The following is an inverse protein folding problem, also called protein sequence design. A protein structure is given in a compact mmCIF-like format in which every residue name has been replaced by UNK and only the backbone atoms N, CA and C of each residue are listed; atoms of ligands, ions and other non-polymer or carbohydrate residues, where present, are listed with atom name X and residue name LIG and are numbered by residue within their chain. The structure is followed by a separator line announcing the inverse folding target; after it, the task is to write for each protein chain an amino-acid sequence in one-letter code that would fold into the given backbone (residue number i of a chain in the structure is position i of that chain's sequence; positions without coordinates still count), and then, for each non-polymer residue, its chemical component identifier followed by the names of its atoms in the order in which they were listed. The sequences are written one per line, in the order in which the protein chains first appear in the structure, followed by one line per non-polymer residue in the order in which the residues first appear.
data_IF_400556753182
#
_entry.id   IF_400556753182
#
_cell.length_a   1.000
_cell.length_b   1.000
_cell.length_c   1.000
_cell.angle_alpha   90.00
_cell.angle_beta   90.00
_cell.angle_gamma   90.00
#
_symmetry.space_group_name_H-M   'P 1'
#
loop_
_entity.id
_entity.type
_entity.pdbx_description
1 polymer ?
#
# COMPACT_ATOMS: atom_id res chain seq x y z
N UNK A 1 -12.62 -44.33 -38.95
CA UNK A 1 -13.66 -44.07 -37.56
C UNK A 1 -12.67 -43.00 -36.89
N UNK A 2 -13.27 -41.63 -37.15
CA UNK A 2 -12.04 -41.03 -36.72
C UNK A 2 -12.48 -40.55 -34.92
N UNK A 3 -11.41 -40.78 -34.29
CA UNK A 3 -11.84 -40.13 -32.79
C UNK A 3 -11.11 -39.03 -32.61
N UNK A 4 -11.92 -38.29 -32.77
CA UNK A 4 -11.69 -36.37 -32.38
C UNK A 4 -12.03 -36.74 -31.07
N UNK A 5 -10.64 -36.38 -30.30
CA UNK A 5 -10.51 -35.80 -29.13
C UNK A 5 -10.54 -34.61 -28.81
N UNK A 6 -11.48 -33.83 -28.99
CA UNK A 6 -11.76 -32.43 -28.55
C UNK A 6 -11.42 -32.62 -26.98
N UNK A 7 -10.19 -31.86 -26.39
CA UNK A 7 -9.84 -31.43 -25.09
C UNK A 7 -10.17 -30.33 -25.75
N UNK A 8 -11.18 -29.56 -24.73
CA UNK A 8 -11.61 -28.05 -24.32
C UNK A 8 -12.24 -28.31 -22.93
N UNK A 9 -11.26 -27.44 -22.21
CA UNK A 9 -11.69 -26.79 -21.01
C UNK A 9 -10.61 -26.66 -20.14
N UNK A 10 -9.90 -25.21 -20.70
CA UNK A 10 -9.20 -23.93 -20.05
C UNK A 10 -10.08 -22.84 -20.23
N UNK A 11 -11.52 -22.82 -19.97
CA UNK A 11 -12.35 -21.42 -19.78
C UNK A 11 -12.58 -20.54 -18.22
N UNK A 12 -12.23 -21.20 -17.62
CA UNK A 12 -11.93 -20.54 -15.72
C UNK A 12 -11.02 -19.57 -16.03
N UNK A 13 -10.08 -19.48 -16.36
CA UNK A 13 -8.80 -18.13 -15.93
C UNK A 13 -9.57 -16.86 -16.48
N UNK A 14 -9.85 -16.66 -17.50
CA UNK A 14 -10.12 -15.46 -18.27
C UNK A 14 -11.41 -14.63 -18.13
N UNK A 15 -12.37 -15.53 -17.58
CA UNK A 15 -13.36 -14.65 -16.62
C UNK A 15 -12.81 -13.67 -15.43
N UNK A 16 -12.08 -14.23 -14.54
CA UNK A 16 -11.49 -13.69 -13.51
C UNK A 16 -10.99 -12.70 -13.73
N UNK A 17 -9.71 -12.85 -14.86
CA UNK A 17 -8.91 -11.66 -15.50
C UNK A 17 -9.85 -10.47 -15.74
N UNK A 18 -10.79 -10.92 -15.90
CA UNK A 18 -11.84 -9.41 -16.95
C UNK A 18 -12.30 -8.79 -15.72
N UNK A 19 -12.66 -9.85 -14.71
CA UNK A 19 -13.25 -8.83 -13.17
C UNK A 19 -12.32 -7.76 -12.92
N UNK A 20 -11.32 -8.69 -12.54
CA UNK A 20 -10.22 -7.90 -11.83
C UNK A 20 -9.78 -6.61 -12.68
N UNK A 21 -10.20 -6.67 -13.71
CA UNK A 21 -9.61 -5.46 -14.76
C UNK A 21 -10.13 -4.46 -14.58
N UNK A 22 -11.88 -4.55 -14.63
CA UNK A 22 -12.89 -3.84 -14.29
C UNK A 22 -12.85 -2.74 -13.08
N UNK A 23 -12.34 -3.80 -11.80
CA UNK A 23 -12.83 -3.29 -10.50
C UNK A 23 -11.50 -2.32 -10.46
N UNK A 24 -10.34 -3.08 -11.38
CA UNK A 24 -9.30 -1.56 -11.38
C UNK A 24 -9.13 -0.66 -11.75
N UNK A 25 -10.07 -0.63 -12.73
CA UNK A 25 -10.28 0.58 -13.86
C UNK A 25 -11.60 1.01 -12.98
N UNK A 26 -12.19 0.87 -11.88
CA UNK A 26 -12.88 1.75 -10.52
C UNK A 26 -12.11 2.06 -9.75
N UNK A 27 -10.99 1.70 -9.17
CA UNK A 27 -9.85 1.88 -8.44
C UNK A 27 -9.38 3.69 -8.93
N UNK A 28 -9.25 3.27 -10.39
CA UNK A 28 -8.30 4.38 -10.64
C UNK A 28 -8.93 5.75 -11.51
N UNK A 29 -10.13 5.32 -11.88
CA UNK A 29 -11.50 6.55 -11.97
C UNK A 29 -11.95 7.22 -10.49
N UNK A 30 -11.99 6.40 -9.61
CA UNK A 30 -11.86 7.32 -7.94
C UNK A 30 -10.63 8.24 -7.54
N UNK A 31 -9.81 8.47 -8.66
CA UNK A 31 -8.52 9.15 -7.85
C UNK A 31 -8.41 10.70 -9.04
N UNK A 32 -8.62 11.56 -8.02
CA UNK A 32 -8.06 12.76 -9.01
C UNK A 32 -6.96 13.19 -9.69
N UNK A 33 -6.06 12.94 -8.94
CA UNK A 33 -4.28 13.07 -9.11
C UNK A 33 -4.07 12.39 -10.55
N UNK A 34 -3.76 12.34 -11.61
CA UNK A 34 -2.75 12.20 -12.53
C UNK A 34 -1.37 11.05 -12.22
N UNK A 35 -1.05 11.80 -11.00
CA UNK A 35 0.30 10.89 -10.46
C UNK A 35 -0.11 10.01 -9.73
N UNK A 36 -0.85 9.96 -8.74
CA UNK A 36 -0.98 9.17 -7.70
C UNK A 36 -2.28 7.75 -8.56
N UNK A 37 -2.76 8.04 -9.92
CA UNK A 37 -3.32 7.09 -10.99
C UNK A 37 -2.28 6.53 -11.19
N UNK A 38 -1.32 6.37 -11.85
CA UNK A 38 0.28 6.32 -12.26
C UNK A 38 0.41 5.19 -11.22
N UNK A 39 0.77 6.07 -10.39
CA UNK A 39 1.63 4.94 -9.13
C UNK A 39 0.81 3.78 -8.77
N UNK A 40 -1.04 3.83 -8.76
CA UNK A 40 -1.91 2.95 -8.23
C UNK A 40 -2.14 1.84 -9.11
N UNK A 41 -1.68 2.08 -10.92
CA UNK A 41 -1.89 1.28 -11.68
C UNK A 41 -0.96 0.71 -11.73
N UNK A 42 0.34 1.23 -11.81
CA UNK A 42 1.53 0.18 -11.80
C UNK A 42 1.13 -0.74 -10.55
N UNK A 43 1.26 0.05 -9.10
CA UNK A 43 0.99 -1.14 -8.03
C UNK A 43 -0.16 -2.42 -8.30
N UNK A 44 -1.28 -1.83 -8.88
CA UNK A 44 -2.03 -2.88 -8.96
C UNK A 44 -1.97 -4.28 -10.19
N UNK A 45 -1.26 -3.64 -10.80
CA UNK A 45 -0.66 -4.51 -12.21
C UNK A 45 0.38 -5.71 -11.94
N UNK A 46 1.27 -4.85 -11.31
CA UNK A 46 2.44 -5.45 -10.55
C UNK A 46 1.67 -7.11 -9.34
N UNK A 47 0.93 -6.46 -8.51
CA UNK A 47 0.12 -7.17 -7.58
C UNK A 47 -0.99 -8.05 -7.87
N UNK A 48 -1.46 -7.85 -9.24
CA UNK A 48 -2.19 -9.01 -9.72
C UNK A 48 -1.22 -10.16 -10.68
N UNK A 49 -0.30 -9.67 -11.31
CA UNK A 49 0.94 -10.70 -11.85
C UNK A 49 0.78 -11.57 -10.84
N UNK A 50 1.71 -10.40 -9.48
CA UNK A 50 2.14 -11.84 -8.22
C UNK A 50 0.81 -12.83 -7.78
N UNK A 51 -0.06 -12.44 -7.47
CA UNK A 51 -1.42 -13.00 -7.14
C UNK A 51 -1.81 -14.09 -8.36
N UNK A 52 -1.89 -14.00 -9.64
CA UNK A 52 -2.11 -15.11 -10.18
C UNK A 52 -1.40 -16.09 -10.93
N UNK A 53 0.10 -15.94 -9.96
CA UNK A 53 1.46 -16.64 -10.63
C UNK A 53 1.09 -18.10 -9.90
N UNK A 54 -0.09 -17.96 -8.57
CA UNK A 54 -0.31 -19.26 -7.80
C UNK A 54 -1.63 -18.96 -7.63
N UNK A 55 -2.35 -20.08 -8.11
CA UNK A 55 -3.59 -20.48 -8.28
C UNK A 55 -4.24 -20.75 -7.19
N UNK A 56 -3.36 -21.23 -6.37
CA UNK A 56 -3.95 -21.27 -4.05
C UNK A 56 -3.98 -20.01 -3.69
N UNK A 57 -3.40 -19.16 -4.18
CA UNK A 57 -3.72 -17.50 -3.71
C UNK A 57 -5.24 -16.84 -3.39
N UNK A 58 -5.62 -17.14 -2.06
CA UNK A 58 -6.73 -16.34 -1.85
C UNK A 58 -6.50 -15.06 -2.24
N UNK A 59 -7.75 -13.99 -2.02
CA UNK A 59 -7.01 -12.24 -1.31
C UNK A 59 -7.77 -12.07 -0.22
N UNK A 60 -6.91 -12.61 0.85
CA UNK A 60 -6.78 -11.84 2.30
C UNK A 60 -6.21 -11.29 2.48
N UNK A 61 -6.00 -10.69 3.84
CA UNK A 61 -4.85 -10.49 4.85
C UNK A 61 -3.39 -11.31 4.72
N UNK A 62 -3.30 -12.45 4.83
CA UNK A 62 -2.46 -13.42 4.99
C UNK A 62 -1.77 -13.26 3.23
N UNK A 63 -2.60 -12.96 2.27
CA UNK A 63 -1.88 -12.67 0.77
C UNK A 63 -1.03 -11.47 0.61
N UNK A 64 -1.86 -10.32 1.34
CA UNK A 64 -1.08 -9.01 1.41
C UNK A 64 -0.21 -9.17 2.05
N UNK A 65 0.44 -9.06 3.52
CA UNK A 65 1.53 -10.06 4.00
C UNK A 65 2.55 -10.19 3.71
N UNK A 66 2.50 -11.81 2.41
CA UNK A 66 2.99 -12.28 1.97
C UNK A 66 4.09 -11.53 1.04
N UNK A 67 2.81 -10.43 0.14
CA UNK A 67 3.00 -9.45 -1.32
C UNK A 67 4.00 -8.72 -0.58
N UNK A 68 4.08 -7.93 0.99
CA UNK A 68 4.58 -7.11 1.46
C UNK A 68 6.12 -7.44 1.69
N UNK A 69 6.00 -9.19 1.92
CA UNK A 69 7.48 -9.71 2.13
C UNK A 69 8.21 -10.09 0.98
N UNK A 70 7.49 -9.88 -0.46
CA UNK A 70 8.00 -10.11 -1.86
C UNK A 70 8.70 -8.61 -1.63
N UNK A 71 8.13 -7.37 -1.93
CA UNK A 71 8.40 -5.94 -1.95
C UNK A 71 9.80 -5.86 -1.56
N UNK A 72 9.64 -6.69 -0.15
CA UNK A 72 11.16 -6.19 1.07
C UNK A 72 11.80 -6.78 0.10
N UNK A 73 11.26 -7.97 -0.13
CA UNK A 73 13.09 -8.77 -0.57
C UNK A 73 13.21 -8.29 -2.29
N UNK A 74 12.53 -7.36 -2.75
CA UNK A 74 12.95 -6.32 -3.89
C UNK A 74 13.88 -5.38 -3.73
N UNK A 75 14.03 -4.92 -2.18
CA UNK A 75 14.86 -4.17 -2.18
C UNK A 75 13.67 -2.63 -2.25
N UNK A 76 12.54 -2.47 -1.94
CA UNK A 76 11.66 -1.79 -2.08
C UNK A 76 11.40 -0.80 -1.54
N UNK A 77 11.91 0.67 -1.36
CA UNK A 77 11.66 1.51 -0.27
C UNK A 77 10.58 1.53 0.88
N UNK A 78 10.61 1.84 1.70
CA UNK A 78 9.57 1.52 2.95
C UNK A 78 8.25 2.65 2.19
N UNK A 79 8.32 3.69 1.70
CA UNK A 79 7.62 4.86 0.97
C UNK A 79 6.97 4.12 0.26
N UNK A 80 7.54 3.35 -1.01
CA UNK A 80 6.55 2.70 -2.25
C UNK A 80 6.17 1.71 -2.11
N UNK A 81 6.66 0.67 -0.86
CA UNK A 81 5.81 -0.51 -0.38
C UNK A 81 4.12 0.31 -0.38
N UNK A 82 4.24 1.22 0.92
CA UNK A 82 3.33 1.83 1.85
C UNK A 82 2.20 2.18 0.47
N UNK A 83 2.82 2.60 -0.52
CA UNK A 83 1.90 3.19 -1.55
C UNK A 83 1.00 2.24 -1.86
N UNK A 84 1.93 1.04 -2.68
CA UNK A 84 1.43 -0.68 -3.16
C UNK A 84 0.61 -0.90 -2.24
N UNK A 85 1.00 -1.02 -0.82
CA UNK A 85 -0.27 -1.41 0.17
C UNK A 85 -1.44 -1.22 0.28
N UNK A 86 -1.36 0.75 0.00
CA UNK A 86 -2.47 1.77 0.05
C UNK A 86 -3.52 1.02 -1.04
N UNK A 87 -2.92 1.16 -2.37
CA UNK A 87 -3.80 0.58 -3.61
C UNK A 87 -3.70 -0.65 -3.50
N UNK A 88 -3.78 -1.64 -2.75
CA UNK A 88 -3.95 -3.21 -2.71
C UNK A 88 -5.61 -2.40 -1.31
N UNK A 89 -5.46 -1.91 -0.59
CA UNK A 89 -6.29 -1.98 0.13
C UNK A 89 -7.56 -1.05 -0.27
N UNK A 90 -7.35 0.13 -1.17
CA UNK A 90 -8.39 0.48 -1.55
C UNK A 90 -9.28 -0.31 -2.43
N UNK A 91 -8.40 -1.10 -3.47
CA UNK A 91 -8.73 -2.64 -3.93
C UNK A 91 -9.80 -3.36 -3.43
N UNK A 92 -9.02 -3.67 -2.42
CA UNK A 92 -10.23 -4.55 -1.22
C UNK A 92 -11.71 -4.06 -1.11
N UNK A 93 -11.83 -2.56 -0.81
CA UNK A 93 -13.06 -2.05 -0.65
C UNK A 93 -13.68 -1.85 -1.71
N UNK A 94 -13.47 -2.36 -3.24
CA UNK A 94 -14.32 -1.96 -4.15
C UNK A 94 -14.76 -3.40 -4.68
N UNK A 95 -13.54 -4.29 -4.44
CA UNK A 95 -14.18 -5.98 -5.15
C UNK A 95 -15.01 -6.19 -3.89
N UNK A 96 -15.42 -5.74 -2.65
CA UNK A 96 -16.16 -5.79 -1.59
C UNK A 96 -17.80 -4.99 -1.99
N UNK A 97 -17.70 -3.83 -2.82
CA UNK A 97 -18.58 -2.84 -2.98
C UNK A 97 -19.10 -3.33 -3.86
N UNK A 98 -18.37 -4.03 -4.88
CA UNK A 98 -19.00 -4.76 -6.49
C UNK A 98 -19.67 -6.23 -6.20
N UNK A 99 -19.37 -7.31 -5.17
CA UNK A 99 -20.37 -7.92 -4.22
C UNK A 99 -19.24 -9.48 -4.72
N UNK A 100 -17.97 -9.38 -4.73
CA UNK A 100 -16.74 -10.46 -5.49
C UNK A 100 -16.63 -11.00 -3.38
N UNK A 101 -16.09 -9.75 -2.96
CA UNK A 101 -15.32 -10.29 -1.47
C UNK A 101 -16.55 -9.77 -0.59
N UNK A 102 -16.37 -10.81 0.77
CA UNK A 102 -17.11 -10.90 1.68
C UNK A 102 -16.79 -9.24 2.60
N UNK A 103 -17.55 -8.13 3.04
CA UNK A 103 -16.73 -7.02 3.30
C UNK A 103 -15.95 -7.09 4.40
N UNK A 104 -16.74 -8.53 5.45
CA UNK A 104 -15.69 -8.24 6.58
C UNK A 104 -14.37 -9.00 6.48
N UNK A 105 -14.10 -9.07 5.48
CA UNK A 105 -12.21 -10.05 4.67
C UNK A 105 -11.81 -8.51 4.44
N UNK A 106 -12.79 -7.83 3.40
CA UNK A 106 -12.08 -6.60 3.22
C UNK A 106 -11.78 -5.94 4.04
N UNK A 107 -12.66 -5.22 4.84
CA UNK A 107 -12.62 -4.82 6.29
C UNK A 107 -11.01 -5.15 7.05
N UNK A 108 -10.86 -6.28 7.21
CA UNK A 108 -9.67 -7.16 7.78
C UNK A 108 -8.24 -6.69 6.41
N UNK A 109 -8.46 -6.68 5.23
CA UNK A 109 -7.23 -6.23 4.55
C UNK A 109 -7.39 -4.69 4.97
N UNK A 110 -8.09 -4.00 4.61
CA UNK A 110 -8.49 -1.94 4.92
C UNK A 110 -7.15 -1.50 6.19
N UNK A 111 -8.37 -2.50 7.12
CA UNK A 111 -7.21 -2.24 8.26
C UNK A 111 -5.70 -2.56 8.42
N UNK A 112 -5.55 -3.15 7.75
CA UNK A 112 -4.10 -3.45 7.84
C UNK A 112 -2.57 -3.13 8.30
N UNK A 113 -2.92 -3.51 10.17
CA UNK A 113 -1.93 -2.96 10.60
C UNK A 113 -0.57 -3.16 10.47
N UNK A 114 0.08 -2.04 9.46
CA UNK A 114 1.76 -2.35 9.35
C UNK A 114 2.61 -2.53 10.27
N UNK A 115 2.04 -3.17 11.70
CA UNK A 115 3.00 -3.09 12.54
C UNK A 115 2.99 -4.67 13.12
N UNK A 116 3.47 -5.29 12.17
CA UNK A 116 3.44 -7.16 12.29
C UNK A 116 5.05 -7.06 11.98
N UNK A 117 6.13 -6.93 13.06
CA UNK A 117 6.59 -6.99 12.90
C UNK A 117 8.10 -6.72 11.90
N UNK A 118 8.11 -4.70 12.58
CA UNK A 118 9.48 -3.93 12.33
C UNK A 118 10.53 -3.91 13.22
N UNK A 119 11.34 -4.84 12.36
CA UNK A 119 12.93 -4.51 12.82
C UNK A 119 12.97 -3.10 13.01
N UNK A 120 13.38 -2.62 13.93
CA UNK A 120 13.95 -1.28 14.08
C UNK A 120 15.10 -1.35 13.56
N UNK A 121 14.70 -0.71 12.44
CA UNK A 121 15.76 0.16 11.21
C UNK A 121 16.32 1.24 11.53
N UNK A 122 17.32 1.51 12.84
CA UNK A 122 17.81 2.66 13.08
C UNK A 122 17.04 3.87 13.66
N UNK A 123 16.51 4.35 14.73
CA UNK A 123 16.71 5.66 14.98
C UNK A 123 17.06 7.24 14.31
N UNK A 124 15.67 7.30 14.60
CA UNK A 124 16.60 9.06 13.53
C UNK A 124 17.04 9.68 14.89
N UNK A 125 18.34 10.34 13.81
CA UNK A 125 19.37 11.18 14.36
C UNK A 125 19.18 12.70 15.64
N UNK A 126 17.71 12.43 16.01
CA UNK A 126 17.18 13.66 16.40
C UNK A 126 17.15 13.55 17.96
N UNK A 127 18.39 12.91 18.16
CA UNK A 127 18.89 12.92 19.79
C UNK A 127 20.08 14.35 19.65
N UNK A 128 19.53 15.75 19.82
CA UNK A 128 20.32 16.69 19.83
C UNK A 128 19.60 17.88 20.26
N UNK A 129 19.00 18.04 20.95
CA UNK A 129 18.82 19.54 21.95
C UNK A 129 18.77 18.83 23.21
N UNK A 130 19.78 18.42 24.05
CA UNK A 130 19.56 18.57 25.99
C UNK A 130 19.51 19.60 25.96
N UNK A 131 18.13 20.05 26.43
CA UNK A 131 18.28 21.80 27.67
C UNK A 131 18.46 21.25 28.83
N UNK A 132 19.50 21.65 29.27
CA UNK A 132 19.64 21.41 30.97
C UNK A 132 18.29 22.06 31.93
N UNK A 133 17.83 21.13 32.15
CA UNK A 133 17.28 21.05 34.08
C UNK A 133 18.23 22.45 34.68
N UNK A 134 18.00 23.63 34.72
CA UNK A 134 17.74 24.16 36.35
C UNK A 134 17.71 25.54 36.38
N UNK A 135 16.79 25.68 37.11
CA UNK A 135 16.90 27.18 37.71
C UNK A 135 15.66 28.47 37.56
N UNK A 136 14.60 28.47 38.04
CA UNK A 136 13.77 29.67 38.74
C UNK A 136 13.93 31.05 37.45
N UNK A 137 13.08 31.33 37.16
CA UNK A 137 12.47 32.60 36.40
C UNK A 137 12.03 33.44 37.30
N UNK A 138 13.11 34.82 38.20
CA UNK A 138 12.29 35.95 38.19
C UNK A 138 11.78 36.45 36.83
N UNK A 139 10.40 37.15 36.69
CA UNK A 139 9.59 38.13 36.28
C UNK A 139 11.19 38.62 35.72
N UNK A 140 10.95 39.30 34.15
CA UNK A 140 11.32 40.83 33.50
C UNK A 140 10.86 40.68 32.08
N UNK A 141 10.13 42.00 31.79
CA UNK A 141 9.69 42.07 30.83
C UNK A 141 9.89 42.94 29.29
N UNK A 142 10.10 42.52 28.34
CA UNK A 142 10.25 43.51 27.04
C UNK A 142 11.18 43.51 26.01
N UNK A 143 11.08 43.32 25.24
CA UNK A 143 11.46 44.19 23.73
C UNK A 143 12.25 42.76 22.71
N UNK A 144 11.83 42.82 21.58
CA UNK A 144 12.80 43.12 20.28
C UNK A 144 13.32 42.31 19.66
N UNK A 145 13.31 41.20 18.92
CA UNK A 145 13.92 41.40 18.19
C UNK A 145 13.47 40.79 16.35
N UNK A 146 13.81 42.29 15.58
CA UNK A 146 12.78 41.82 14.20
C UNK A 146 14.26 41.24 13.25
N UNK A 147 14.17 40.23 12.76
CA UNK A 147 14.47 39.72 11.37
C UNK A 147 15.98 39.20 11.45
N UNK A 148 16.36 38.80 10.00
CA UNK A 148 15.44 38.05 9.21
C UNK A 148 15.90 36.55 8.85
N UNK A 149 15.46 35.69 7.95
CA UNK A 149 15.54 34.31 7.38
C UNK A 149 16.90 34.56 6.42
N UNK A 150 18.10 33.89 6.46
CA UNK A 150 18.92 32.83 5.76
C UNK A 150 18.94 31.69 5.02
N UNK A 151 18.06 31.40 3.91
CA UNK A 151 18.42 30.15 3.59
C UNK A 151 20.05 30.11 3.04
N UNK A 152 20.58 28.65 3.46
CA UNK A 152 21.88 28.34 2.48
C UNK A 152 21.62 26.71 2.52
N UNK A 153 21.22 26.09 1.36
CA UNK A 153 21.46 24.16 1.12
C UNK A 153 22.50 23.33 2.26
#
# INVERSE_FOLDING_TARGET
MGSTAVMVREEGHQRHYDGWRIITSLVLDGLSSRHTRRAYSQALDEFLIWFHDDPSREFNKAAVQKYRAELETKGLAPASINVRLSAIRRLALEVADNGVMAPELAAGIARGDDRVFSHPKGQPCWSGTQLPERVGLPTLSIAQFSGPFSSTC
#
